data_IF_774133183670
#
_entry.id   IF_774133183670
#
_cell.length_a   1.000
_cell.length_b   1.000
_cell.length_c   1.000
_cell.angle_alpha   90.00
_cell.angle_beta   90.00
_cell.angle_gamma   90.00
#
_symmetry.space_group_name_H-M   'P 1'
#
loop_
_entity.id
_entity.type
_entity.pdbx_description
1 polymer ?
#
# COMPACT_ATOMS: atom_id res chain seq x y z
N UNK A 1 13.08 4.94 -0.65
CA UNK A 1 12.18 4.02 -1.11
C UNK A 1 11.06 4.35 -0.44
N UNK A 2 9.63 3.83 -1.64
CA UNK A 2 8.44 4.03 -1.57
C UNK A 2 7.59 3.12 -0.19
N UNK A 3 8.02 2.13 -0.49
CA UNK A 3 7.67 0.91 1.34
C UNK A 3 8.64 0.29 1.11
N UNK A 4 8.17 -0.01 2.27
CA UNK A 4 9.26 -1.54 3.73
C UNK A 4 7.88 -2.58 3.88
N UNK A 5 8.26 -3.83 3.44
CA UNK A 5 7.76 -4.89 4.52
C UNK A 5 8.28 -5.38 5.48
N UNK A 6 7.55 -5.83 6.25
CA UNK A 6 8.14 -6.99 7.15
C UNK A 6 6.70 -7.83 8.28
N UNK A 7 7.35 -8.55 8.79
CA UNK A 7 6.46 -9.41 9.60
C UNK A 7 5.53 -8.52 10.46
N UNK A 8 4.13 -8.38 10.37
CA UNK A 8 3.33 -7.71 11.55
C UNK A 8 3.57 -8.03 12.42
N UNK A 9 3.99 -6.98 14.28
CA UNK A 9 4.10 -7.66 15.12
C UNK A 9 2.83 -7.88 16.32
N UNK A 10 2.08 -7.65 15.57
CA UNK A 10 0.44 -7.43 16.35
C UNK A 10 -0.63 -8.31 15.61
N UNK A 11 -0.13 -8.87 14.37
CA UNK A 11 -0.82 -9.47 13.77
C UNK A 11 -0.28 -10.68 13.08
N UNK A 12 -0.28 -12.27 13.83
CA UNK A 12 0.51 -13.12 13.20
C UNK A 12 -0.17 -13.86 12.37
N UNK A 13 0.90 -13.92 11.35
CA UNK A 13 1.00 -14.70 10.01
C UNK A 13 0.56 -13.49 9.04
N UNK A 14 0.08 -12.08 9.06
CA UNK A 14 0.21 -11.19 8.27
C UNK A 14 1.66 -9.69 8.06
N UNK A 15 1.35 -8.99 7.22
CA UNK A 15 2.50 -8.44 6.68
C UNK A 15 2.35 -6.84 6.96
N UNK A 16 3.55 -6.37 7.29
CA UNK A 16 2.93 -5.01 7.49
C UNK A 16 4.11 -4.28 6.70
N UNK A 17 2.99 -3.39 5.62
CA UNK A 17 3.67 -2.08 4.70
C UNK A 17 3.62 -0.94 4.86
N UNK A 18 4.75 -0.10 5.25
CA UNK A 18 5.06 0.95 5.91
C UNK A 18 5.53 1.78 4.45
N UNK A 19 4.91 2.90 4.35
CA UNK A 19 4.87 3.51 3.57
C UNK A 19 5.47 5.11 3.62
N UNK A 20 6.99 5.49 4.22
CA UNK A 20 6.71 6.62 4.71
C UNK A 20 6.51 7.58 3.75
N UNK A 21 6.23 8.75 4.38
CA UNK A 21 5.80 10.14 3.97
C UNK A 21 6.79 11.33 3.82
N UNK A 22 7.27 12.22 3.38
CA UNK A 22 8.01 13.36 3.44
C UNK A 22 7.18 14.63 3.71
N UNK A 23 6.37 14.99 2.90
CA UNK A 23 5.58 15.95 3.33
C UNK A 23 3.99 15.48 3.79
N UNK A 24 3.81 14.73 4.46
CA UNK A 24 2.68 14.30 5.22
C UNK A 24 1.99 13.48 4.55
N UNK A 25 1.88 13.59 2.87
CA UNK A 25 0.73 13.45 2.04
C UNK A 25 1.16 11.80 1.98
N UNK A 26 -0.18 11.24 1.18
CA UNK A 26 -0.53 9.72 1.14
C UNK A 26 0.59 9.73 -0.18
N UNK A 27 1.58 8.21 -0.19
CA UNK A 27 2.36 8.34 -1.44
C UNK A 27 1.63 7.57 -1.95
N UNK A 28 1.78 7.65 -3.10
CA UNK A 28 1.27 6.24 -4.23
C UNK A 28 1.40 4.87 -3.78
N UNK A 29 2.70 4.49 -2.85
CA UNK A 29 2.38 3.45 -2.19
C UNK A 29 1.71 3.48 -1.18
N UNK A 30 1.45 4.57 -0.03
CA UNK A 30 0.56 4.51 0.98
C UNK A 30 -1.32 4.37 0.27
N UNK A 31 -1.58 4.79 -0.51
CA UNK A 31 -2.91 4.51 -1.65
C UNK A 31 -3.14 3.53 -2.05
N UNK A 32 -2.34 2.69 -2.49
CA UNK A 32 -2.06 1.13 -3.49
C UNK A 32 -2.31 0.12 -1.99
N UNK A 33 -1.45 0.79 -0.76
CA UNK A 33 -1.63 -0.54 0.31
C UNK A 33 -3.04 0.00 1.03
N UNK A 34 -3.53 1.50 1.38
CA UNK A 34 -4.76 0.93 1.54
C UNK A 34 -6.11 0.74 0.73
N UNK A 35 -5.75 0.75 -0.72
CA UNK A 35 -7.16 -0.02 -1.30
C UNK A 35 -7.05 -1.43 -1.08
N UNK A 36 -5.84 -1.84 -1.45
CA UNK A 36 -5.53 -3.39 -1.37
C UNK A 36 -5.81 -3.97 0.27
N UNK A 37 -5.77 -3.23 1.32
CA UNK A 37 -5.85 -3.23 2.59
C UNK A 37 -7.24 -3.42 3.19
N UNK A 38 -8.14 -2.64 2.36
CA UNK A 38 -9.42 -2.20 2.51
C UNK A 38 -9.36 -1.04 3.36
N UNK A 39 -8.02 -0.49 3.73
CA UNK A 39 -8.05 0.85 4.73
C UNK A 39 -7.40 0.19 6.06
N UNK A 40 -7.38 -0.88 6.11
CA UNK A 40 -6.34 -1.42 7.27
C UNK A 40 -5.17 -0.93 7.83
N UNK A 41 -5.54 0.65 8.33
CA UNK A 41 -3.82 0.94 8.60
C UNK A 41 -3.71 0.68 10.13
N UNK A 42 -2.76 0.69 10.87
CA UNK A 42 -2.55 0.48 12.19
C UNK A 42 -1.55 1.25 12.43
N UNK A 43 -2.54 2.23 13.16
CA UNK A 43 -1.50 3.27 14.39
C UNK A 43 -0.11 2.63 15.24
N UNK A 44 -0.70 1.75 15.60
CA UNK A 44 0.46 0.84 16.70
C UNK A 44 1.53 0.48 16.11
N UNK A 45 1.48 -0.14 14.83
CA UNK A 45 2.79 -0.62 13.87
C UNK A 45 3.09 0.42 13.21
N UNK A 46 2.60 1.62 12.66
CA UNK A 46 2.49 2.48 11.56
C UNK A 46 2.68 1.85 10.16
N UNK A 47 1.64 1.33 9.62
CA UNK A 47 1.94 0.38 8.86
C UNK A 47 0.16 -0.01 7.72
N UNK A 48 0.85 -0.41 7.27
CA UNK A 48 -0.80 -0.90 6.68
C UNK A 48 -0.67 -2.57 6.63
N UNK A 49 -1.90 -3.00 7.56
CA UNK A 49 -1.77 -4.79 7.62
C UNK A 49 -2.23 -5.65 6.84
N UNK A 50 -1.98 -6.71 6.09
CA UNK A 50 -2.36 -7.42 4.82
C UNK A 50 -1.65 -9.07 5.07
N UNK A 51 -2.56 -9.58 4.25
CA UNK A 51 -2.43 -10.94 4.13
C UNK A 51 -1.08 -11.05 3.54
N UNK A 52 -0.80 -12.39 3.20
CA UNK A 52 0.30 -12.72 2.28
C UNK A 52 0.34 -11.98 0.76
N UNK A 53 -0.65 -13.28 1.14
CA UNK A 53 -1.12 -12.76 -0.96
C UNK A 53 -1.98 -11.56 -1.29
N UNK A 54 -2.01 -10.69 -0.28
CA UNK A 54 -2.97 -9.28 -0.52
C UNK A 54 -0.77 -8.43 -0.74
N UNK A 55 -0.41 -8.98 -0.11
CA UNK A 55 1.11 -8.20 -0.53
C UNK A 55 1.78 -8.18 -1.38
N UNK A 56 1.37 -9.73 -1.82
CA UNK A 56 2.00 -10.16 -3.18
C UNK A 56 1.01 -9.50 -4.70
N UNK A 57 -0.06 -9.33 -3.83
CA UNK A 57 -1.04 -8.21 -5.11
C UNK A 57 -0.51 -6.60 -4.99
N UNK A 58 -0.13 -6.60 -3.92
CA UNK A 58 0.04 -4.59 -3.95
C UNK A 58 1.81 -4.90 -4.42
N UNK A 59 2.33 -5.21 -4.22
CA UNK A 59 4.10 -5.54 -4.86
C UNK A 59 3.67 -5.73 -6.29
N UNK A 60 2.82 -6.42 -7.23
CA UNK A 60 2.73 -6.37 -8.06
C UNK A 60 2.25 -5.03 -8.62
N UNK A 61 1.06 -4.70 -8.33
CA UNK A 61 -0.06 -3.62 -8.70
C UNK A 61 1.33 -2.26 -8.72
N UNK A 62 2.06 -1.83 -7.37
CA UNK A 62 2.85 -0.96 -7.71
C UNK A 62 4.50 -1.16 -8.79
N UNK A 63 4.40 -2.22 -9.07
CA UNK A 63 5.94 -2.63 -9.85
C UNK A 63 4.90 -2.05 -11.15
N UNK A 64 3.86 -2.66 -11.43
CA UNK A 64 3.33 -2.29 -12.71
C UNK A 64 2.54 -0.65 -12.84
N UNK A 65 2.72 -0.22 -12.07
CA UNK A 65 2.76 1.72 -12.28
C UNK A 65 1.32 1.85 -11.65
N UNK A 66 -0.01 1.15 -11.49
CA UNK A 66 -0.91 1.40 -10.40
C UNK A 66 -0.84 2.17 -9.42
N UNK A 67 -1.89 2.72 -9.65
CA UNK A 67 -2.46 3.80 -8.58
C UNK A 67 -3.29 3.40 -7.57
N UNK A 68 -3.75 4.21 -6.82
CA UNK A 68 -5.50 4.15 -5.96
C UNK A 68 -5.37 5.86 -5.48
N UNK A 69 -7.09 6.01 -5.58
CA UNK A 69 -8.50 6.85 -4.94
C UNK A 69 -7.80 7.07 -3.39
N UNK A 70 -7.66 7.98 -2.82
CA UNK A 70 -7.50 8.09 -1.75
C UNK A 70 -9.10 8.09 -0.95
N UNK A 71 -10.01 8.31 -1.73
CA UNK A 71 -11.62 8.37 -0.92
C UNK A 71 -12.01 7.46 -1.56
N UNK A 72 -12.24 7.49 -2.83
CA UNK A 72 -13.04 5.75 -2.81
C UNK A 72 -12.08 4.35 -3.44
N UNK A 73 -10.89 4.45 -2.72
CA UNK A 73 -9.99 3.34 -2.37
C UNK A 73 -9.92 2.71 -3.78
N UNK A 74 -10.22 2.92 -5.15
CA UNK A 74 -10.55 2.64 -6.29
C UNK A 74 -9.09 1.96 -6.95
N UNK A 75 -9.16 1.54 -7.87
CA UNK A 75 -7.59 0.95 -8.22
C UNK A 75 -7.63 2.13 -9.70
N UNK A 76 -6.62 2.62 -9.57
CA UNK A 76 -5.93 3.37 -10.97
C UNK A 76 -5.48 2.80 -11.84
N UNK A 77 -5.84 1.98 -13.09
CA UNK A 77 -4.05 1.80 -14.17
C UNK A 77 -2.92 3.00 -14.10
N UNK A 78 -2.24 2.04 -14.72
CA UNK A 78 -0.85 2.76 -14.99
C UNK A 78 -1.63 4.09 -15.87
N UNK A 79 -1.11 4.96 -15.73
CA UNK A 79 -1.62 6.55 -16.94
C UNK A 79 -0.29 5.99 -17.78
N UNK A 80 -0.34 5.59 -18.63
CA UNK A 80 0.30 5.31 -20.14
C UNK A 80 0.66 6.41 -20.60
N UNK A 81 1.95 6.65 -19.79
CA UNK A 81 2.72 8.13 -20.62
C UNK A 81 1.89 8.65 -21.85
N UNK A 82 1.21 9.63 -22.23
CA UNK A 82 0.82 9.98 -23.37
C UNK A 82 2.07 10.19 -24.39
N UNK A 83 2.51 9.68 -25.20
CA UNK A 83 3.71 9.51 -26.02
C UNK A 83 3.46 11.13 -26.57
#
# INVERSE_FOLDING_TARGET
MDYTVSLARYAKGKLAIRCPSIDGWKTRAARLAGAIARGRYTGREGAYIMSPTAAAKFERLFLEGWDARVITLELEPPQQAAA
#
